data_IF_013462903621
#
_entry.id   IF_013462903621
#
_cell.length_a   1.000
_cell.length_b   1.000
_cell.length_c   1.000
_cell.angle_alpha   90.00
_cell.angle_beta   90.00
_cell.angle_gamma   90.00
#
_symmetry.space_group_name_H-M   'P 1'
#
loop_
_entity.id
_entity.type
_entity.pdbx_description
1 polymer ?
#
# COMPACT_ATOMS: atom_id res chain seq x y z
N UNK A 1 -1.83 -8.94 -20.98
CA UNK A 1 -2.16 -8.12 -20.12
C UNK A 1 -1.82 -7.04 -19.67
N UNK A 2 -2.95 -5.90 -19.32
CA UNK A 2 -1.93 -4.76 -18.81
C UNK A 2 -1.26 -4.61 -17.68
N UNK A 3 -0.47 -3.45 -18.24
CA UNK A 3 0.92 -3.11 -17.49
C UNK A 3 0.84 -2.86 -15.93
N UNK A 4 -0.80 -2.20 -15.59
CA UNK A 4 -0.53 -2.31 -14.09
C UNK A 4 -0.99 -3.58 -13.72
N UNK A 5 -1.60 -4.61 -14.41
CA UNK A 5 -1.99 -5.43 -13.59
C UNK A 5 -0.55 -6.76 -13.63
N UNK A 6 0.07 -6.52 -14.75
CA UNK A 6 1.38 -6.96 -14.36
C UNK A 6 2.66 -6.74 -13.05
N UNK A 7 2.51 -5.51 -13.01
CA UNK A 7 2.79 -5.01 -11.80
C UNK A 7 2.16 -5.21 -10.33
N UNK A 8 0.98 -5.14 -10.03
CA UNK A 8 0.59 -5.84 -9.30
C UNK A 8 0.47 -7.04 -9.09
N UNK A 9 0.14 -7.96 -9.62
CA UNK A 9 0.28 -9.38 -10.06
C UNK A 9 1.98 -10.07 -9.47
N UNK A 10 2.92 -9.16 -10.03
CA UNK A 10 4.13 -9.28 -9.21
C UNK A 10 4.47 -9.21 -7.88
N UNK A 11 3.87 -8.12 -7.32
CA UNK A 11 4.12 -7.91 -5.92
C UNK A 11 3.31 -8.67 -5.15
N UNK A 12 2.13 -9.24 -5.67
CA UNK A 12 1.26 -9.67 -4.71
C UNK A 12 2.09 -11.57 -4.64
N UNK A 13 2.22 -11.90 -6.10
CA UNK A 13 3.26 -13.53 -6.01
C UNK A 13 4.68 -13.32 -5.13
N UNK A 14 5.15 -12.11 -5.33
CA UNK A 14 6.49 -11.82 -4.05
C UNK A 14 6.23 -12.05 -3.01
N UNK A 15 4.69 -11.41 -2.29
CA UNK A 15 4.13 -11.41 -0.68
C UNK A 15 3.82 -12.80 -0.27
N UNK A 16 3.19 -13.47 -1.57
CA UNK A 16 2.88 -15.10 -0.65
C UNK A 16 4.10 -16.24 -0.78
N UNK A 17 3.49 -17.27 -0.17
CA UNK A 17 3.84 -18.95 0.31
C UNK A 17 3.93 -19.11 -1.34
N UNK A 18 5.14 -20.33 -1.66
CA UNK A 18 4.73 -20.89 -3.05
C UNK A 18 3.87 -21.72 -3.50
N UNK A 19 3.45 -22.15 -2.71
CA UNK A 19 2.30 -23.16 -3.09
C UNK A 19 0.80 -22.17 -3.33
N UNK A 20 0.57 -21.41 -2.38
CA UNK A 20 -0.58 -20.85 -2.27
C UNK A 20 -0.35 -19.31 -3.79
N UNK A 21 1.02 -19.46 -3.94
CA UNK A 21 0.81 -18.40 -4.91
C UNK A 21 1.04 -18.78 -6.40
N UNK A 22 1.07 -20.15 -6.72
CA UNK A 22 0.52 -20.88 -7.88
C UNK A 22 -0.66 -21.35 -7.98
N UNK A 23 -1.56 -21.06 -6.91
CA UNK A 23 -3.01 -21.86 -7.03
C UNK A 23 -3.76 -20.45 -7.40
N UNK A 24 -3.40 -19.44 -6.92
CA UNK A 24 -3.51 -18.03 -7.19
C UNK A 24 -3.33 -17.44 -8.51
N UNK A 25 -2.30 -17.30 -9.08
CA UNK A 25 -1.70 -16.91 -10.69
C UNK A 25 -2.86 -17.65 -11.58
N UNK A 26 -3.09 -19.44 -11.33
CA UNK A 26 -4.15 -19.69 -12.28
C UNK A 26 -5.52 -19.33 -12.26
N UNK A 27 -5.45 -19.11 -11.46
CA UNK A 27 -7.00 -18.46 -11.03
C UNK A 27 -7.18 -16.81 -11.63
N UNK A 28 -6.00 -16.54 -11.31
CA UNK A 28 -5.91 -14.80 -11.86
C UNK A 28 -5.89 -15.05 -14.01
N UNK A 29 -4.69 -15.86 -14.48
CA UNK A 29 -5.06 -16.34 -15.35
C UNK A 29 -5.76 -16.77 -15.97
N UNK A 30 -6.66 -17.69 -15.52
CA UNK A 30 -7.81 -18.54 -16.45
C UNK A 30 -8.86 -17.03 -16.19
N UNK A 31 -9.06 -16.10 -15.47
CA UNK A 31 -9.88 -14.80 -15.10
C UNK A 31 -9.62 -14.33 -16.50
N UNK A 32 -8.40 -13.85 -16.35
CA UNK A 32 -7.91 -12.52 -17.48
C UNK A 32 -8.24 -13.57 -19.34
N UNK A 33 -7.65 -15.10 -19.37
CA UNK A 33 -8.40 -15.47 -20.55
C UNK A 33 -10.21 -15.55 -20.77
N UNK A 34 -10.94 -15.43 -19.77
CA UNK A 34 -12.34 -15.41 -20.11
C UNK A 34 -12.48 -13.83 -20.63
N UNK A 35 -11.34 -12.89 -20.20
CA UNK A 35 -11.71 -11.54 -20.58
C UNK A 35 -10.87 -11.39 -21.79
N UNK A 36 -10.51 -12.45 -23.01
CA UNK A 36 -9.81 -12.47 -24.04
C UNK A 36 -8.49 -11.30 -23.71
N UNK A 37 -7.82 -11.17 -22.15
CA UNK A 37 -6.56 -10.80 -22.15
C UNK A 37 -7.32 -8.72 -22.05
N UNK A 38 -8.27 -8.58 -22.44
CA UNK A 38 -8.97 -7.29 -22.53
C UNK A 38 -9.62 -6.91 -21.02
N UNK A 39 -8.85 -6.65 -19.96
CA UNK A 39 -9.32 -6.30 -18.82
C UNK A 39 -9.76 -4.82 -18.76
N UNK A 40 -11.07 -4.42 -18.15
CA UNK A 40 -11.46 -3.28 -17.75
C UNK A 40 -11.36 -3.02 -16.99
N UNK A 41 -10.39 -1.68 -17.11
CA UNK A 41 -10.37 -0.42 -15.82
C UNK A 41 -11.15 -0.45 -14.54
N UNK A 42 -12.51 -1.21 -14.32
CA UNK A 42 -13.78 -1.48 -13.94
C UNK A 42 -12.90 -2.03 -12.51
N UNK A 43 -12.15 -3.40 -13.16
CA UNK A 43 -11.54 -3.82 -12.00
C UNK A 43 -10.95 -3.43 -10.75
N UNK A 44 -10.35 -2.57 -11.09
CA UNK A 44 -9.63 -1.36 -10.15
C UNK A 44 -10.51 -0.73 -8.96
N UNK A 45 -11.06 -0.42 -9.88
CA UNK A 45 -12.33 0.37 -8.39
C UNK A 45 -13.09 -0.72 -7.68
N UNK A 46 -13.45 -1.95 -8.37
CA UNK A 46 -14.25 -2.73 -7.59
C UNK A 46 -13.23 -3.25 -6.54
N UNK A 47 -11.60 -3.85 -6.93
CA UNK A 47 -10.63 -4.26 -6.02
C UNK A 47 -10.52 -3.58 -4.82
N UNK A 48 -10.86 -2.05 -4.95
CA UNK A 48 -9.99 -0.89 -4.41
C UNK A 48 -11.41 -1.08 -3.34
N UNK A 49 -12.48 -0.56 -3.77
CA UNK A 49 -13.86 -0.80 -3.25
C UNK A 49 -14.21 -1.97 -2.16
N UNK A 50 -13.58 -3.05 -2.39
CA UNK A 50 -13.98 -4.04 -1.59
C UNK A 50 -13.14 -4.74 -0.80
N UNK A 51 -11.57 -4.54 -1.45
CA UNK A 51 -10.11 -5.18 -0.63
C UNK A 51 -9.50 -4.34 -0.31
N UNK A 52 -8.81 -3.08 -0.86
CA UNK A 52 -7.55 -2.48 -0.81
C UNK A 52 -8.01 -1.53 0.02
N UNK A 53 -9.03 -0.63 0.06
CA UNK A 53 -9.64 0.69 0.83
C UNK A 53 -9.48 0.23 1.99
N UNK A 54 -9.04 0.16 3.40
CA UNK A 54 -9.59 -0.11 4.60
C UNK A 54 -10.70 0.69 4.96
N UNK A 55 -11.57 0.68 6.32
CA UNK A 55 -12.90 1.01 7.15
C UNK A 55 -12.42 2.71 6.84
N UNK A 56 -10.85 3.04 7.61
CA UNK A 56 -11.04 4.23 7.99
C UNK A 56 -11.02 5.50 6.39
N UNK A 57 -10.74 4.70 5.20
CA UNK A 57 -10.98 5.35 3.86
C UNK A 57 -12.52 5.44 3.59
N UNK A 58 -13.53 5.50 4.20
CA UNK A 58 -14.93 5.26 3.62
C UNK A 58 -15.20 6.09 2.18
N UNK A 59 -14.75 7.62 2.14
CA UNK A 59 -14.65 8.63 1.39
C UNK A 59 -14.29 7.28 -0.09
N UNK A 60 -12.93 7.36 0.32
CA UNK A 60 -12.14 6.31 -1.43
C UNK A 60 -12.66 5.46 -1.66
N UNK A 61 -13.12 4.60 -1.06
CA UNK A 61 -14.62 3.77 -1.02
C UNK A 61 -15.77 4.20 -1.41
N UNK A 62 -16.47 5.08 -1.16
CA UNK A 62 -17.41 5.63 -1.97
C UNK A 62 -17.59 6.13 -3.34
N UNK A 63 -15.96 6.78 -3.68
CA UNK A 63 -15.93 7.41 -4.87
C UNK A 63 -15.50 6.21 -5.79
N UNK A 64 -14.72 5.18 -5.28
CA UNK A 64 -14.73 4.08 -6.49
C UNK A 64 -16.03 3.14 -6.48
N UNK A 65 -16.84 2.95 -5.70
CA UNK A 65 -18.23 2.29 -5.66
C UNK A 65 -19.25 2.92 -7.03
N UNK A 66 -18.74 4.83 -6.71
CA UNK A 66 -19.77 5.66 -8.00
C UNK A 66 -18.65 5.18 -9.01
N UNK A 67 -17.38 4.77 -9.18
CA UNK A 67 -16.88 5.05 -10.76
C UNK A 67 -17.04 3.73 -11.25
N UNK A 68 -17.24 2.94 -10.43
CA UNK A 68 -17.88 1.57 -10.63
C UNK A 68 -19.00 1.47 -11.76
N UNK A 69 -20.20 2.11 -10.82
CA UNK A 69 -21.60 1.76 -11.32
C UNK A 69 -21.58 3.25 -12.93
N UNK A 70 -20.04 3.29 -13.30
CA UNK A 70 -20.39 4.59 -14.15
C UNK A 70 -20.01 6.26 -14.25
N UNK A 71 -20.34 6.44 -12.89
CA UNK A 71 -20.91 7.87 -12.53
C UNK A 71 -19.25 8.82 -12.66
N UNK A 72 -19.29 9.66 -13.05
CA UNK A 72 -17.77 10.31 -13.61
C UNK A 72 -17.72 11.08 -12.16
N UNK A 73 -16.56 10.90 -11.63
CA UNK A 73 -16.02 11.84 -10.11
C UNK A 73 -14.83 12.83 -10.88
N UNK A 74 -14.96 13.83 -10.43
CA UNK A 74 -13.58 14.73 -10.63
C UNK A 74 -12.64 14.79 -10.13
N UNK A 75 -11.18 15.39 -10.47
CA UNK A 75 -10.19 14.45 -10.40
C UNK A 75 -9.89 15.24 -9.25
N UNK A 76 -10.13 16.44 -8.46
CA UNK A 76 -10.14 17.15 -7.25
C UNK A 76 -10.88 16.70 -6.19
N UNK A 77 -11.95 16.30 -6.61
CA UNK A 77 -12.55 15.31 -5.62
C UNK A 77 -12.25 13.97 -5.49
N UNK A 78 -11.18 13.42 -6.21
CA UNK A 78 -10.77 12.19 -5.81
C UNK A 78 -9.19 12.60 -5.34
N UNK A 79 -8.71 13.40 -5.61
CA UNK A 79 -7.34 13.84 -4.74
C UNK A 79 -7.86 14.23 -3.50
N UNK A 80 -9.33 15.01 -3.24
CA UNK A 80 -9.09 15.27 -2.18
C UNK A 80 -9.27 14.09 -0.95
N UNK A 81 -10.02 13.24 -1.58
CA UNK A 81 -10.43 11.59 -0.64
C UNK A 81 -9.18 11.13 -0.47
N UNK A 82 -8.30 10.60 -1.40
CA UNK A 82 -7.37 10.29 -1.86
C UNK A 82 -5.86 10.46 -0.60
N UNK A 83 -5.72 12.41 -0.77
CA UNK A 83 -4.42 12.36 0.41
C UNK A 83 -4.47 12.28 1.48
N UNK A 84 -5.39 12.14 2.03
CA UNK A 84 -5.45 11.84 3.67
C UNK A 84 -5.80 10.29 3.98
N UNK A 85 -6.36 9.37 2.87
CA UNK A 85 -6.14 8.02 3.31
C UNK A 85 -4.79 7.73 2.99
N UNK A 86 -3.82 7.81 1.94
CA UNK A 86 -2.57 7.51 1.54
C UNK A 86 -1.79 7.97 2.47
N UNK A 87 -1.70 9.44 3.28
CA UNK A 87 -1.49 9.46 3.86
C UNK A 87 -1.01 8.68 5.57
N UNK A 88 -2.49 8.26 5.58
CA UNK A 88 -2.46 7.36 6.64
C UNK A 88 -2.04 5.93 6.55
N UNK A 89 -2.25 5.21 5.11
CA UNK A 89 -1.48 4.08 4.48
C UNK A 89 -0.02 4.25 4.88
N UNK A 90 0.40 5.49 4.20
CA UNK A 90 1.81 5.56 4.81
C UNK A 90 2.25 5.52 5.80
N UNK A 91 1.73 6.13 6.93
CA UNK A 91 2.17 6.60 8.33
C UNK A 91 2.26 5.14 8.60
N UNK A 92 1.40 4.08 8.45
CA UNK A 92 1.35 2.81 8.61
C UNK A 92 2.25 1.85 8.61
N UNK A 93 2.36 1.72 7.37
CA UNK A 93 3.47 1.21 6.58
C UNK A 93 4.65 1.56 6.67
N UNK A 94 5.37 2.23 7.63
CA UNK A 94 6.54 2.96 7.98
C UNK A 94 7.07 2.12 9.08
N UNK A 95 8.18 1.60 8.50
CA UNK A 95 8.76 0.52 9.80
C UNK A 95 9.16 1.25 10.71
N UNK A 96 8.25 1.58 12.02
CA UNK A 96 9.04 3.11 12.90
C UNK A 96 9.60 2.16 13.98
N UNK A 97 9.68 1.14 14.45
CA UNK A 97 10.29 0.18 15.04
C UNK A 97 11.52 -0.07 14.69
N UNK A 98 11.79 -0.15 13.97
CA UNK A 98 13.27 -0.87 12.92
C UNK A 98 14.32 0.71 12.78
N UNK A 99 13.54 1.78 12.16
CA UNK A 99 13.94 3.21 12.42
C UNK A 99 14.56 3.59 13.63
N UNK A 100 13.60 3.38 14.47
CA UNK A 100 13.93 3.87 16.05
C UNK A 100 15.10 3.35 16.70
N UNK A 101 14.80 1.78 16.26
CA UNK A 101 16.07 0.64 16.89
C UNK A 101 17.11 1.30 16.32
N UNK A 102 17.48 1.43 14.78
CA UNK A 102 18.58 2.04 13.92
C UNK A 102 19.12 3.35 14.56
N UNK A 103 17.87 4.45 14.82
CA UNK A 103 18.36 6.02 15.38
C UNK A 103 18.90 6.04 16.54
N UNK A 104 18.70 4.83 17.47
CA UNK A 104 18.81 4.90 19.12
C UNK A 104 19.98 4.06 19.24
N UNK A 105 20.23 2.76 18.36
CA UNK A 105 21.73 2.01 18.37
C UNK A 105 23.19 3.65 17.56
N UNK A 106 23.00 4.21 16.74
CA UNK A 106 23.27 5.31 15.99
C UNK A 106 23.87 6.46 17.08
N UNK A 107 22.88 7.12 17.47
CA UNK A 107 22.89 7.73 18.47
C UNK A 107 23.95 7.65 20.15
N UNK A 108 23.50 6.41 20.46
CA UNK A 108 24.41 5.44 21.41
C UNK A 108 25.50 5.76 21.33
N UNK A 109 26.06 4.99 20.01
CA UNK A 109 27.91 5.04 19.62
C UNK A 109 28.05 6.62 19.72
N UNK A 110 27.29 7.21 19.22
CA UNK A 110 27.32 8.66 18.80
C UNK A 110 28.01 9.34 20.38
N UNK A 111 27.26 8.86 21.53
CA UNK A 111 27.40 9.44 22.75
C UNK A 111 28.17 9.02 23.17
N UNK A 112 28.93 7.69 23.13
CA UNK A 112 29.70 7.26 24.02
C UNK A 112 31.46 7.64 22.97
N UNK A 113 31.17 7.91 21.76
CA UNK A 113 32.37 8.13 21.52
C UNK A 113 32.87 9.81 21.34
N UNK A 114 31.74 10.51 22.69
CA UNK A 114 31.59 11.94 22.66
C UNK A 114 31.82 12.25 24.55
N UNK A 115 32.92 10.89 24.56
CA UNK A 115 32.64 10.67 26.35
C UNK A 115 31.04 10.81 27.25
N UNK A 116 30.05 10.56 27.00
CA UNK A 116 29.06 10.37 27.58
C UNK A 116 28.99 9.72 28.93
N UNK A 117 28.39 9.41 29.83
CA UNK A 117 28.32 8.51 30.97
C UNK A 117 27.16 7.63 30.08
N UNK A 118 27.20 5.83 30.60
CA UNK A 118 26.35 5.22 30.31
C UNK A 118 25.13 5.61 30.41
N UNK A 119 24.36 5.55 31.10
CA UNK A 119 23.02 6.43 31.63
C UNK A 119 22.46 7.69 30.59
N UNK A 120 23.62 8.93 30.49
CA UNK A 120 23.08 9.75 29.72
C UNK A 120 23.41 9.68 28.12
N UNK A 121 23.92 8.95 27.66
CA UNK A 121 24.49 7.78 26.41
C UNK A 121 22.55 7.49 26.12
N UNK A 122 22.20 6.83 26.93
CA UNK A 122 21.26 6.14 26.56
C UNK A 122 19.76 7.03 26.86
N UNK A 123 20.31 8.02 27.51
CA UNK A 123 18.79 8.75 27.74
C UNK A 123 18.81 9.86 25.82
N UNK A 124 20.25 10.42 25.84
CA UNK A 124 20.49 10.92 24.71
C UNK A 124 19.59 10.18 22.97
N UNK A 125 20.12 8.88 23.32
CA UNK A 125 20.20 7.88 22.34
C UNK A 125 18.51 7.80 21.74
N UNK A 126 17.56 7.55 22.98
CA UNK A 126 16.06 7.49 22.98
C UNK A 126 15.50 8.71 22.71
N UNK A 127 16.05 10.00 23.19
CA UNK A 127 15.75 10.86 22.76
C UNK A 127 15.60 11.70 21.63
N UNK A 128 17.17 11.35 20.75
CA UNK A 128 17.21 11.70 19.79
C UNK A 128 16.41 10.59 18.47
N UNK A 129 16.36 9.42 18.65
CA UNK A 129 15.58 8.20 17.65
C UNK A 129 14.11 8.78 17.86
N UNK A 130 13.47 9.31 18.94
CA UNK A 130 12.12 9.97 18.81
C UNK A 130 11.86 10.72 18.35
N UNK A 131 12.74 11.79 18.17
CA UNK A 131 12.73 13.16 17.65
C UNK A 131 12.72 12.73 15.80
N UNK A 132 13.87 11.90 15.75
CA UNK A 132 14.30 11.73 14.52
C UNK A 132 13.24 10.69 13.21
N UNK A 133 13.13 10.13 14.13
CA UNK A 133 12.15 8.81 13.97
C UNK A 133 10.77 9.44 13.86
N UNK A 134 10.29 10.14 14.64
CA UNK A 134 8.95 10.98 14.56
C UNK A 134 8.60 11.64 13.57
N UNK A 135 9.70 12.28 13.17
CA UNK A 135 10.10 13.41 12.24
C UNK A 135 10.10 12.97 10.64
N UNK A 136 10.88 11.89 10.54
CA UNK A 136 11.24 10.58 9.26
C UNK A 136 9.20 9.94 9.01
N UNK A 137 8.88 9.55 9.79
CA UNK A 137 7.42 8.76 9.62
C UNK A 137 6.40 10.03 8.93
N UNK A 138 6.56 11.20 9.44
CA UNK A 138 5.77 12.32 8.75
C UNK A 138 5.94 12.82 7.93
N UNK A 139 6.96 13.10 7.55
CA UNK A 139 7.77 13.38 6.03
C UNK A 139 7.83 12.52 5.11
N UNK A 140 7.76 11.24 5.37
CA UNK A 140 7.73 9.79 4.50
C UNK A 140 5.96 9.84 4.25
N UNK A 141 5.28 9.88 5.19
CA UNK A 141 3.75 9.69 4.93
C UNK A 141 3.45 10.91 3.92
N UNK A 142 3.76 12.27 4.02
CA UNK A 142 3.14 13.58 3.54
C UNK A 142 3.61 13.46 2.43
N UNK A 143 5.15 13.37 1.99
CA UNK A 143 5.81 13.16 0.27
C UNK A 143 5.10 12.11 -0.78
N UNK A 144 4.56 10.83 -0.29
CA UNK A 144 4.15 10.08 -0.53
C UNK A 144 2.83 10.47 -0.83
N UNK A 145 2.07 10.57 0.00
CA UNK A 145 0.14 11.16 0.21
C UNK A 145 0.58 12.22 -0.96
N UNK A 146 1.33 13.13 -1.12
CA UNK A 146 0.86 14.09 -2.21
C UNK A 146 1.02 13.95 -2.98
N UNK A 147 2.30 13.27 -3.73
CA UNK A 147 2.86 12.51 -4.80
C UNK A 147 1.65 11.40 -5.47
N UNK A 148 1.51 10.60 -4.28
CA UNK A 148 0.16 9.74 -5.02
C UNK A 148 -0.99 9.79 -5.52
N UNK A 149 -1.21 10.71 -4.22
CA UNK A 149 -2.73 11.88 -4.29
C UNK A 149 -3.37 12.01 -5.52
N UNK A 150 -2.28 13.19 -6.48
CA UNK A 150 -2.60 13.73 -7.53
C UNK A 150 -2.54 12.60 -8.93
N UNK A 151 -1.97 11.97 -8.84
CA UNK A 151 -1.42 10.97 -9.86
C UNK A 151 -2.72 9.80 -9.85
N UNK A 152 -3.27 9.23 -8.75
CA UNK A 152 -3.66 8.69 -8.51
C UNK A 152 -5.36 9.22 -9.26
N UNK A 153 -5.59 9.85 -8.32
CA UNK A 153 -6.63 10.91 -9.17
C UNK A 153 -6.90 11.18 -10.64
N UNK A 154 -6.22 11.44 -11.35
CA UNK A 154 -6.39 11.66 -12.47
C UNK A 154 -6.40 10.53 -13.47
N UNK A 155 -5.91 8.98 -12.89
CA UNK A 155 -6.09 8.00 -13.65
C UNK A 155 -7.26 7.36 -13.16
N UNK A 156 -7.77 7.35 -11.67
CA UNK A 156 -8.89 7.31 -11.76
C UNK A 156 -10.29 7.76 -12.17
N UNK A 157 -10.41 9.57 -11.98
CA UNK A 157 -11.03 10.37 -13.17
C UNK A 157 -11.42 9.92 -14.73
N UNK A 158 -9.91 9.39 -15.20
CA UNK A 158 -9.87 9.26 -16.48
C UNK A 158 -10.26 7.69 -17.25
N UNK A 159 -10.32 6.94 -15.72
CA UNK A 159 -10.58 5.44 -16.31
C UNK A 159 -9.19 4.84 -17.26
N UNK A 160 -8.14 6.01 -16.81
CA UNK A 160 -6.97 5.39 -17.43
C UNK A 160 -5.96 4.39 -17.30
N UNK A 161 -6.14 2.94 -18.12
CA UNK A 161 -5.30 1.85 -17.15
C UNK A 161 -3.39 2.31 -17.25
N UNK A 162 -3.20 2.64 -18.47
CA UNK A 162 -1.83 3.50 -18.51
C UNK A 162 -1.31 4.35 -17.83
N UNK A 163 -2.00 5.51 -17.06
CA UNK A 163 -1.79 6.65 -16.34
C UNK A 163 -1.86 5.78 -15.07
N UNK A 164 -2.82 4.82 -14.41
CA UNK A 164 -2.44 4.05 -13.43
C UNK A 164 -1.19 3.07 -13.30
N UNK A 165 -0.88 2.20 -14.09
CA UNK A 165 0.29 1.78 -14.34
C UNK A 165 1.24 2.52 -14.73
N UNK A 166 1.75 3.65 -14.47
CA UNK A 166 2.50 4.87 -14.76
C UNK A 166 2.67 5.66 -13.10
N UNK A 167 1.55 5.01 -12.27
CA UNK A 167 1.66 5.77 -10.80
C UNK A 167 2.11 4.54 -10.00
N UNK A 168 3.06 3.05 -10.66
CA UNK A 168 3.54 2.22 -10.08
C UNK A 168 2.71 1.86 -8.78
N UNK A 169 1.58 1.30 -9.20
CA UNK A 169 0.53 -0.04 -8.43
C UNK A 169 1.12 -0.94 -7.73
N UNK A 170 2.20 -1.52 -7.97
CA UNK A 170 2.92 -2.10 -7.10
C UNK A 170 3.28 -1.91 -5.53
N UNK A 171 4.18 -0.39 -5.17
CA UNK A 171 4.30 0.26 -4.52
C UNK A 171 3.38 0.18 -3.28
N UNK A 172 2.11 1.22 -4.03
CA UNK A 172 0.98 0.86 -3.09
C UNK A 172 0.53 -0.21 -2.39
N UNK A 173 0.52 -1.51 -3.38
CA UNK A 173 -0.10 -2.45 -3.00
C UNK A 173 1.13 -2.74 -1.68
N UNK A 174 2.36 -2.55 -2.21
CA UNK A 174 3.63 -2.73 -0.78
C UNK A 174 2.97 -2.69 0.15
N UNK A 175 2.82 -0.56 0.05
CA UNK A 175 2.10 0.17 1.57
C UNK A 175 0.70 -0.49 2.29
N UNK A 176 0.06 -0.73 0.96
CA UNK A 176 -1.26 -1.35 2.30
C UNK A 176 -0.68 -2.31 2.29
N UNK A 177 -0.52 -3.60 1.99
CA UNK A 177 0.18 -4.58 2.46
C UNK A 177 0.72 -4.72 4.53
N UNK A 178 1.91 -3.73 4.06
CA UNK A 178 2.39 -3.53 5.46
C UNK A 178 1.61 -2.85 6.30
N UNK A 179 0.80 -2.04 5.83
CA UNK A 179 -0.39 -1.30 6.71
C UNK A 179 -1.08 -1.87 7.21
N UNK A 180 -1.73 -3.04 6.85
CA UNK A 180 -2.71 -3.99 7.22
C UNK A 180 -1.67 -4.65 8.21
N UNK A 181 -0.87 -5.35 8.12
CA UNK A 181 0.01 -5.92 9.00
C UNK A 181 0.16 -5.70 10.19
N UNK A 182 0.62 -4.48 9.68
CA UNK A 182 0.90 -3.70 11.53
C UNK A 182 2.70 -3.67 11.63
N UNK A 183 3.12 -2.42 11.34
CA UNK A 183 4.67 -2.39 11.54
C UNK A 183 5.51 -2.50 12.89
N UNK A 184 4.42 -1.86 13.91
CA UNK A 184 4.41 -1.58 15.39
C UNK A 184 4.74 -2.87 15.76
N UNK A 185 4.36 -3.86 15.96
CA UNK A 185 4.58 -5.22 16.53
C UNK A 185 5.47 -6.07 15.99
N UNK A 186 6.76 -6.61 16.13
CA UNK A 186 7.51 -7.58 15.54
C UNK A 186 6.94 -9.26 15.76
N UNK A 187 6.65 -9.46 16.98
CA UNK A 187 6.15 -10.52 17.07
C UNK A 187 4.69 -11.11 15.78
N UNK A 188 4.84 -12.07 14.76
CA UNK A 188 4.13 -11.92 14.22
C UNK A 188 4.19 -11.59 12.73
N UNK A 189 4.99 -10.16 13.01
CA UNK A 189 4.90 -9.51 11.70
C UNK A 189 4.75 -10.10 9.95
N UNK A 190 5.38 -11.09 9.91
CA UNK A 190 5.70 -11.79 8.56
C UNK A 190 4.60 -12.85 8.11
N UNK A 191 4.18 -13.13 9.08
CA UNK A 191 2.58 -14.30 9.57
C UNK A 191 2.21 -13.26 8.63
N UNK A 192 1.62 -12.02 9.55
CA UNK A 192 0.67 -10.65 9.43
C UNK A 192 0.50 -10.00 7.74
N UNK A 193 1.75 -10.02 7.20
CA UNK A 193 2.16 -9.44 6.25
C UNK A 193 1.95 -10.51 5.08
N UNK A 194 2.04 -11.56 5.11
CA UNK A 194 1.81 -12.83 4.69
C UNK A 194 -0.12 -12.91 3.96
N UNK A 195 -0.44 -12.99 5.47
CA UNK A 195 -2.11 -12.82 5.48
C UNK A 195 -2.54 -11.37 4.75
N UNK A 196 -1.83 -10.17 4.74
CA UNK A 196 -2.19 -9.13 3.93
C UNK A 196 -2.06 -9.72 2.76
N UNK A 197 -0.85 -9.47 1.43
CA UNK A 197 -0.84 -9.93 0.54
C UNK A 197 -2.06 -10.95 0.01
N UNK A 198 -2.02 -12.09 0.97
CA UNK A 198 -3.36 -13.19 0.99
C UNK A 198 -4.55 -12.38 0.38
N UNK A 199 -4.76 -11.52 1.70
CA UNK A 199 -6.53 -11.16 1.27
C UNK A 199 -6.15 -10.10 0.05
N UNK A 200 -4.85 -9.02 -0.39
CA UNK A 200 -5.22 -8.23 -1.41
C UNK A 200 -5.41 -9.10 -2.51
N UNK A 201 -4.71 -10.39 -3.27
CA UNK A 201 -4.22 -11.35 -3.80
C UNK A 201 -5.62 -11.66 -4.63
N UNK A 202 -6.13 -12.33 -3.13
CA UNK A 202 -7.19 -13.14 -3.35
C UNK A 202 -8.96 -11.99 -4.22
N UNK A 203 -8.78 -10.67 -3.14
CA UNK A 203 -9.63 -9.85 -3.83
C UNK A 203 -9.57 -8.95 -5.20
N UNK A 204 -8.37 -9.34 -5.18
CA UNK A 204 -7.77 -8.97 -7.20
C UNK A 204 -8.57 -10.08 -8.15
N UNK A 205 -8.08 -11.03 -7.90
CA UNK A 205 -9.00 -12.39 -8.20
C UNK A 205 -10.26 -12.71 -8.16
N UNK A 206 -10.91 -12.17 -6.92
CA UNK A 206 -12.46 -12.17 -7.22
C UNK A 206 -12.67 -11.20 -8.02
N UNK A 207 -12.27 -10.01 -7.93
CA UNK A 207 -12.71 -8.37 -8.98
C UNK A 207 -12.33 -8.85 -9.96
N UNK A 208 -11.47 -9.75 -10.87
CA UNK A 208 -11.29 -10.36 -12.22
C UNK A 208 -12.60 -10.91 -12.46
N UNK A 209 -12.15 -12.27 -11.47
CA UNK A 209 -13.47 -13.22 -11.94
C UNK A 209 -15.11 -12.80 -11.94
N UNK A 210 -15.57 -11.76 -11.28
CA UNK A 210 -17.10 -10.88 -11.50
C UNK A 210 -16.67 -10.16 -12.95
N UNK A 211 -15.96 -9.72 -13.21
CA UNK A 211 -15.70 -8.47 -14.58
C UNK A 211 -15.70 -9.72 -15.35
N UNK A 212 -15.37 -11.33 -15.90
CA UNK A 212 -15.30 -11.92 -16.65
C UNK A 212 -16.68 -12.86 -16.91
N UNK A 213 -17.63 -12.86 -15.20
CA UNK A 213 -18.76 -13.35 -15.57
C UNK A 213 -19.94 -12.82 -15.90
N UNK A 214 -19.81 -11.09 -16.03
CA UNK A 214 -20.46 -10.31 -16.93
C UNK A 214 -20.22 -10.25 -18.38
#
# INVERSE_FOLDING_TARGET
MPGWLAQVAGALWAGREPEAAGEWARRLYDACARLDGRVPFGVVHDWHARTVVPPQGEAVRALHIRALAGEPVAEDVWAAALEPALRDVHRRAYPYADAFATAAATARAWARENDYGEAEAEEFADGYARLNTGANVTSYADANAMVHARALAAAYAAADADAYAACCPFATVNAHAFALAGQDTAEGREERLRAAYGRLADGLADSLERAAGH
#
